data_IF_489372194502
#
_entry.id   IF_489372194502
#
_cell.length_a   1.000
_cell.length_b   1.000
_cell.length_c   1.000
_cell.angle_alpha   90.00
_cell.angle_beta   90.00
_cell.angle_gamma   90.00
#
_symmetry.space_group_name_H-M   'P 1'
#
loop_
_entity.id
_entity.type
_entity.pdbx_description
1 polymer ?
#
# COMPACT_ATOMS: atom_id res chain seq x y z
N UNK A 1 -37.32 -30.70 21.09
CA UNK A 1 -36.85 -31.50 19.78
C UNK A 1 -36.88 -30.20 18.82
N UNK A 2 -35.29 -29.28 18.72
CA UNK A 2 -35.03 -28.12 18.54
C UNK A 2 -35.20 -27.47 16.98
N UNK A 3 -36.25 -27.18 16.62
CA UNK A 3 -37.22 -26.64 15.26
C UNK A 3 -35.64 -26.21 14.96
N UNK A 4 -35.26 -25.96 13.58
CA UNK A 4 -33.86 -25.80 12.51
C UNK A 4 -34.65 -24.90 11.36
N UNK A 5 -34.34 -23.85 11.20
CA UNK A 5 -34.71 -22.72 10.35
C UNK A 5 -33.71 -22.66 9.26
N UNK A 6 -33.83 -22.67 8.48
CA UNK A 6 -32.58 -22.81 7.40
C UNK A 6 -33.28 -22.16 6.02
N UNK A 7 -33.06 -20.71 5.12
CA UNK A 7 -33.71 -20.28 4.09
C UNK A 7 -32.71 -20.14 3.01
N UNK A 8 -32.53 -20.48 2.03
CA UNK A 8 -31.56 -19.71 1.05
C UNK A 8 -32.28 -19.13 -0.47
N UNK A 9 -31.76 -18.27 -0.13
CA UNK A 9 -32.32 -17.07 -0.86
C UNK A 9 -31.28 -17.31 -2.63
N UNK A 10 -31.73 -17.08 -3.44
CA UNK A 10 -30.99 -16.49 -4.92
C UNK A 10 -31.63 -15.59 -5.32
N UNK A 11 -30.27 -14.38 -5.38
CA UNK A 11 -30.90 -12.80 -6.08
C UNK A 11 -30.25 -13.03 -7.21
N UNK A 12 -29.91 -13.85 -8.05
CA UNK A 12 -29.66 -13.66 -9.86
C UNK A 12 -27.82 -13.26 -9.75
N UNK A 13 -27.15 -13.26 -10.62
CA UNK A 13 -25.88 -12.96 -11.27
C UNK A 13 -25.09 -13.71 -10.11
N UNK A 14 -25.39 -14.83 -9.98
CA UNK A 14 -24.25 -16.03 -9.12
C UNK A 14 -24.33 -15.43 -7.68
N UNK A 15 -25.14 -14.60 -6.88
CA UNK A 15 -25.19 -14.13 -5.71
C UNK A 15 -26.11 -14.82 -4.88
N UNK A 16 -26.08 -15.29 -3.47
CA UNK A 16 -26.96 -16.51 -2.80
C UNK A 16 -26.68 -15.75 -1.38
N UNK A 17 -27.66 -16.31 -0.51
CA UNK A 17 -27.64 -15.42 0.61
C UNK A 17 -28.31 -16.97 1.81
N UNK A 18 -27.81 -17.35 2.46
CA UNK A 18 -28.29 -18.36 3.54
C UNK A 18 -29.01 -18.07 4.96
N UNK A 19 -30.00 -17.95 5.65
CA UNK A 19 -30.26 -17.74 6.68
C UNK A 19 -30.70 -18.48 7.49
N UNK A 20 -29.80 -18.24 8.43
CA UNK A 20 -29.93 -19.85 9.23
C UNK A 20 -30.48 -19.10 10.66
N UNK A 21 -30.71 -19.88 12.04
CA UNK A 21 -30.88 -19.56 13.68
C UNK A 21 -29.40 -18.92 13.80
N UNK A 22 -28.16 -19.28 13.59
CA UNK A 22 -27.17 -18.63 13.74
C UNK A 22 -26.58 -17.33 13.34
N UNK A 23 -27.15 -17.26 12.42
CA UNK A 23 -27.38 -15.62 11.45
C UNK A 23 -27.00 -16.08 9.95
N UNK A 24 -26.61 -14.83 9.50
CA UNK A 24 -26.92 -14.58 7.57
C UNK A 24 -25.37 -14.92 7.67
N UNK A 25 -25.14 -15.91 6.23
CA UNK A 25 -24.42 -16.56 5.71
C UNK A 25 -24.46 -15.74 3.90
N UNK A 26 -23.14 -15.14 3.04
CA UNK A 26 -23.33 -15.32 1.76
C UNK A 26 -22.35 -15.90 0.95
N UNK A 27 -22.78 -16.35 -0.07
CA UNK A 27 -21.89 -16.79 -1.34
C UNK A 27 -22.31 -15.85 -2.66
N UNK A 28 -21.07 -15.68 -3.27
CA UNK A 28 -21.37 -14.58 -4.86
C UNK A 28 -19.95 -15.59 -5.76
N UNK A 29 -20.50 -16.13 -6.85
CA UNK A 29 -19.71 -16.82 -7.90
C UNK A 29 -20.43 -17.33 -8.78
N UNK A 30 -19.50 -17.25 -10.35
CA UNK A 30 -20.05 -18.07 -11.74
C UNK A 30 -19.40 -19.45 -11.80
N UNK A 31 -19.50 -19.71 -12.60
CA UNK A 31 -18.90 -21.12 -13.02
C UNK A 31 -17.21 -21.05 -13.28
N UNK A 32 -16.35 -21.34 -12.33
CA UNK A 32 -15.36 -21.47 -12.32
C UNK A 32 -14.61 -20.67 -11.22
N UNK A 33 -15.32 -19.64 -10.17
CA UNK A 33 -14.82 -18.75 -9.08
C UNK A 33 -15.95 -18.76 -8.22
N UNK A 34 -16.25 -18.85 -6.79
CA UNK A 34 -16.89 -18.62 -5.68
C UNK A 34 -16.23 -18.64 -5.09
N UNK A 35 -17.21 -17.74 -3.85
CA UNK A 35 -16.52 -17.03 -2.70
C UNK A 35 -17.70 -16.91 -1.64
N UNK A 36 -17.61 -17.91 -0.47
CA UNK A 36 -18.54 -18.15 0.40
C UNK A 36 -18.23 -17.47 1.66
N UNK A 37 -18.94 -17.02 2.41
CA UNK A 37 -18.69 -16.71 4.00
C UNK A 37 -19.21 -17.20 5.13
N UNK A 38 -19.33 -17.99 5.64
CA UNK A 38 -20.42 -18.67 6.72
C UNK A 38 -20.55 -17.71 7.78
N UNK A 39 -21.57 -18.25 8.30
CA UNK A 39 -22.16 -18.07 9.68
C UNK A 39 -20.94 -17.38 11.00
N UNK A 40 -20.33 -18.90 10.62
CA UNK A 40 -19.47 -19.09 11.95
C UNK A 40 -18.10 -17.99 11.44
N UNK A 41 -17.84 -17.04 10.73
CA UNK A 41 -16.50 -16.37 10.20
C UNK A 41 -15.46 -17.30 9.36
N UNK A 42 -16.03 -18.27 8.52
CA UNK A 42 -15.57 -18.95 7.82
C UNK A 42 -15.51 -18.59 6.74
N UNK A 43 -14.18 -17.81 5.99
CA UNK A 43 -14.52 -17.59 4.14
C UNK A 43 -14.05 -19.32 3.58
N UNK A 44 -14.80 -19.06 2.68
CA UNK A 44 -14.25 -20.36 1.46
C UNK A 44 -14.34 -19.80 0.39
N UNK A 45 -13.04 -19.73 -0.62
CA UNK A 45 -12.57 -19.89 -1.63
C UNK A 45 -12.76 -21.17 -2.67
N UNK A 46 -13.12 -20.75 -3.61
CA UNK A 46 -13.27 -22.29 -4.80
C UNK A 46 -13.08 -21.84 -6.14
N UNK A 47 -12.23 -22.02 -6.84
CA UNK A 47 -11.68 -22.19 -7.86
C UNK A 47 -11.85 -23.26 -8.46
N UNK A 48 -12.39 -23.39 -10.24
CA UNK A 48 -12.89 -24.41 -11.02
C UNK A 48 -12.28 -24.46 -12.30
N UNK A 49 -12.09 -25.03 -13.18
CA UNK A 49 -11.93 -24.85 -14.35
C UNK A 49 -13.06 -26.09 -14.92
N UNK A 50 -14.60 -25.01 -15.42
CA UNK A 50 -15.57 -25.39 -16.14
C UNK A 50 -15.18 -26.36 -17.38
N UNK A 51 -15.68 -27.83 -17.52
CA UNK A 51 -16.04 -28.58 -17.97
C UNK A 51 -14.25 -29.82 -18.17
N UNK A 52 -13.56 -29.41 -16.78
CA UNK A 52 -12.61 -30.58 -16.82
C UNK A 52 -12.69 -31.14 -15.57
N UNK A 53 -13.49 -30.76 -14.31
CA UNK A 53 -13.67 -31.16 -13.03
C UNK A 53 -12.70 -30.93 -12.04
N UNK A 54 -11.32 -30.54 -12.75
CA UNK A 54 -10.83 -29.43 -11.84
C UNK A 54 -10.86 -28.85 -10.82
N UNK A 55 -11.11 -28.34 -9.01
CA UNK A 55 -11.44 -27.40 -8.12
C UNK A 55 -10.43 -27.45 -6.90
N UNK A 56 -9.86 -26.33 -6.61
CA UNK A 56 -9.49 -25.93 -5.67
C UNK A 56 -10.27 -25.11 -4.41
N UNK A 57 -10.03 -25.45 -3.09
CA UNK A 57 -10.61 -25.12 -2.03
C UNK A 57 -9.86 -24.81 -1.32
N UNK A 58 -9.97 -23.17 -1.27
CA UNK A 58 -8.95 -22.60 0.29
C UNK A 58 -10.21 -21.93 1.53
N UNK A 59 -9.98 -22.76 2.55
CA UNK A 59 -10.75 -22.74 3.39
C UNK A 59 -10.05 -21.81 4.38
N UNK A 60 -10.43 -20.35 5.21
CA UNK A 60 -9.70 -19.54 6.03
C UNK A 60 -10.77 -19.32 7.41
N UNK A 61 -10.44 -19.98 8.66
CA UNK A 61 -10.53 -19.57 9.97
C UNK A 61 -10.21 -18.27 10.54
N UNK A 62 -10.80 -17.65 10.89
CA UNK A 62 -10.78 -16.58 11.79
C UNK A 62 -9.83 -17.06 13.10
N UNK A 63 -8.62 -16.74 13.46
CA UNK A 63 -8.47 -17.08 14.65
C UNK A 63 -8.73 -16.33 16.01
N UNK A 64 -9.63 -16.30 16.52
CA UNK A 64 -9.99 -15.33 17.74
C UNK A 64 -8.79 -15.59 18.52
N UNK A 65 -7.96 -14.77 19.09
CA UNK A 65 -6.88 -15.06 20.43
C UNK A 65 -7.24 -14.68 21.68
N UNK A 66 -7.94 -15.84 22.25
CA UNK A 66 -8.25 -15.88 23.85
C UNK A 66 -6.56 -15.89 24.07
N UNK A 67 -6.81 -14.96 25.20
CA UNK A 67 -5.70 -14.84 26.51
C UNK A 67 -5.96 -13.97 27.43
N UNK A 68 -6.88 -15.14 28.18
CA UNK A 68 -7.23 -14.59 29.80
C UNK A 68 -5.73 -15.29 30.44
N UNK A 69 -5.22 -14.29 31.20
CA UNK A 69 -4.37 -14.88 32.51
C UNK A 69 -4.33 -13.99 33.12
N UNK A 70 -4.58 -13.47 34.37
CA UNK A 70 -4.67 -13.25 35.45
C UNK A 70 -2.89 -12.88 36.35
N UNK A 71 -2.38 -11.74 36.34
CA UNK A 71 -1.84 -11.44 37.37
C UNK A 71 -1.87 -10.43 38.23
N UNK A 72 -2.08 -10.76 39.39
CA UNK A 72 -1.81 -9.99 40.82
C UNK A 72 -1.66 -8.40 40.54
N UNK A 73 -2.32 -7.74 41.67
CA UNK A 73 -2.60 -6.47 42.30
C UNK A 73 -1.17 -6.47 43.37
N UNK A 74 -0.70 -5.13 43.74
CA UNK A 74 0.18 -5.01 44.64
C UNK A 74 1.11 -3.96 44.46
N UNK A 75 1.35 -2.55 44.77
CA UNK A 75 0.90 -1.59 45.47
C UNK A 75 2.16 -0.50 45.69
N UNK A 76 1.09 1.08 45.36
CA UNK A 76 2.28 2.57 45.36
C UNK A 76 3.14 2.43 46.40
N UNK A 77 4.63 3.28 46.18
CA UNK A 77 4.59 3.94 47.05
C UNK A 77 6.03 5.10 46.40
N UNK A 78 5.41 6.32 46.15
CA UNK A 78 6.27 7.67 46.26
C UNK A 78 7.57 8.05 45.40
N UNK A 79 7.60 8.81 43.99
CA UNK A 79 8.02 9.97 44.41
C UNK A 79 9.16 10.49 44.66
N UNK A 80 10.40 10.49 43.46
CA UNK A 80 11.11 11.68 43.18
C UNK A 80 11.68 12.31 41.81
N UNK A 81 10.99 12.95 41.90
CA UNK A 81 11.61 14.10 40.45
C UNK A 81 12.59 15.67 41.35
N UNK A 82 13.73 15.67 40.07
CA UNK A 82 14.12 16.71 39.96
C UNK A 82 14.55 16.61 39.03
N UNK A 83 14.84 17.31 37.50
CA UNK A 83 14.65 18.70 37.08
C UNK A 83 13.61 18.26 35.61
N UNK A 84 12.27 18.35 35.60
CA UNK A 84 11.68 18.30 33.96
C UNK A 84 12.24 19.84 33.64
N UNK A 85 13.26 20.06 32.92
CA UNK A 85 12.89 21.14 31.94
C UNK A 85 11.90 20.19 30.86
N UNK A 86 10.79 21.26 31.22
CA UNK A 86 9.73 21.15 29.91
C UNK A 86 10.27 21.95 28.93
N UNK A 87 11.15 20.86 27.74
CA UNK A 87 11.39 21.24 26.33
C UNK A 87 9.60 21.50 25.91
N UNK A 88 9.30 22.32 25.53
CA UNK A 88 8.06 23.32 24.48
C UNK A 88 8.00 21.59 23.15
N UNK A 89 7.26 21.02 23.49
CA UNK A 89 5.94 20.10 22.58
C UNK A 89 5.69 21.41 22.04
N UNK A 90 6.47 21.28 20.45
CA UNK A 90 5.68 22.82 19.92
C UNK A 90 4.74 21.91 19.38
N UNK A 91 3.53 21.77 20.30
CA UNK A 91 2.08 21.23 19.73
C UNK A 91 1.98 21.55 17.93
N UNK A 92 2.31 21.62 17.06
CA UNK A 92 1.42 21.60 15.82
C UNK A 92 0.42 21.31 16.58
N UNK A 93 -0.58 21.31 16.66
CA UNK A 93 -1.97 21.42 17.26
C UNK A 93 -2.37 20.00 16.62
N UNK A 94 -3.46 19.16 17.44
CA UNK A 94 -3.69 18.48 17.16
C UNK A 94 -5.11 19.55 16.49
N UNK A 95 -4.82 19.54 15.31
CA UNK A 95 -6.10 19.88 14.24
C UNK A 95 -7.02 19.67 13.41
N UNK A 96 -7.62 19.03 14.17
CA UNK A 96 -8.65 18.28 14.73
C UNK A 96 -8.91 16.62 13.99
N UNK A 97 -8.38 15.65 14.61
CA UNK A 97 -9.33 14.75 13.47
C UNK A 97 -10.54 14.54 12.94
N UNK A 98 -11.49 15.06 13.69
CA UNK A 98 -12.39 15.89 13.00
C UNK A 98 -12.10 16.46 11.23
N UNK A 99 -11.89 17.74 11.58
CA UNK A 99 -11.49 18.22 9.99
C UNK A 99 -10.94 17.04 9.17
N UNK A 100 -9.98 16.14 9.30
CA UNK A 100 -9.44 15.64 8.74
C UNK A 100 -10.03 14.61 8.64
N UNK A 101 -11.29 13.85 9.19
CA UNK A 101 -12.61 13.28 8.47
C UNK A 101 -12.88 13.93 7.84
N UNK A 102 -13.43 14.96 7.98
CA UNK A 102 -14.79 15.90 7.24
C UNK A 102 -13.86 15.37 5.92
N UNK A 103 -11.95 16.09 5.84
CA UNK A 103 -11.15 15.99 4.30
C UNK A 103 -11.49 15.03 3.66
N UNK A 104 -11.23 13.69 4.34
CA UNK A 104 -11.46 12.34 3.91
C UNK A 104 -12.80 11.61 3.68
N UNK A 105 -13.40 12.22 3.57
CA UNK A 105 -15.23 11.88 3.36
C UNK A 105 -15.44 12.77 2.04
N UNK A 106 -15.26 14.17 1.69
CA UNK A 106 -15.42 14.97 0.91
C UNK A 106 -13.79 14.18 -0.15
N UNK A 107 -12.76 13.60 0.20
CA UNK A 107 -11.96 13.00 -1.03
C UNK A 107 -12.50 11.72 -1.51
N UNK A 108 -13.29 10.97 -0.46
CA UNK A 108 -13.72 9.66 -0.44
C UNK A 108 -15.00 9.75 -1.49
N UNK A 109 -16.11 10.78 -1.37
CA UNK A 109 -17.04 10.96 -2.02
C UNK A 109 -17.03 11.86 -3.57
N UNK A 110 -15.60 12.51 -3.39
CA UNK A 110 -14.90 12.71 -5.30
C UNK A 110 -14.47 11.50 -5.85
N UNK A 111 -13.61 10.71 -5.17
CA UNK A 111 -12.96 9.70 -5.71
C UNK A 111 -14.32 8.75 -6.56
N UNK A 112 -15.28 8.59 -5.42
CA UNK A 112 -16.71 7.35 -5.54
C UNK A 112 -17.24 8.48 -6.85
N UNK A 113 -17.38 9.86 -6.88
CA UNK A 113 -18.44 10.55 -8.23
C UNK A 113 -17.65 10.38 -9.20
N UNK A 114 -16.03 10.53 -9.49
CA UNK A 114 -14.87 10.21 -10.51
C UNK A 114 -15.34 8.80 -11.45
N UNK A 115 -15.33 7.53 -10.35
CA UNK A 115 -15.84 6.71 -10.85
C UNK A 115 -17.00 6.36 -11.25
N UNK A 116 -17.93 7.36 -10.60
CA UNK A 116 -19.28 6.73 -11.76
C UNK A 116 -19.16 7.48 -12.73
N UNK A 117 -18.67 9.31 -12.98
CA UNK A 117 -18.67 9.50 -14.10
C UNK A 117 -18.22 8.86 -14.80
N UNK A 118 -16.90 8.13 -15.14
CA UNK A 118 -15.94 7.70 -15.87
C UNK A 118 -16.80 6.10 -16.22
N UNK A 119 -17.49 5.29 -15.35
CA UNK A 119 -18.57 4.25 -15.68
C UNK A 119 -19.44 4.37 -16.63
N UNK A 120 -20.03 5.62 -15.69
CA UNK A 120 -21.49 6.18 -16.86
C UNK A 120 -20.79 6.29 -18.15
N UNK A 121 -19.99 6.94 -18.55
CA UNK A 121 -19.15 8.08 -19.85
C UNK A 121 -19.35 6.31 -20.76
N UNK A 122 -18.24 5.19 -20.21
CA UNK A 122 -17.89 3.83 -20.79
C UNK A 122 -19.44 3.45 -21.09
N UNK A 123 -20.13 2.84 -20.15
CA UNK A 123 -21.30 2.49 -20.15
C UNK A 123 -22.33 2.96 -21.61
N UNK A 124 -22.33 4.28 -21.02
CA UNK A 124 -22.74 4.83 -22.20
C UNK A 124 -22.78 4.82 -24.22
N UNK A 125 -21.16 5.26 -24.21
CA UNK A 125 -20.77 4.92 -25.20
C UNK A 125 -20.21 3.37 -25.76
N UNK A 126 -20.40 2.29 -25.09
CA UNK A 126 -20.94 1.15 -25.50
C UNK A 126 -22.04 0.94 -25.97
N UNK A 127 -23.20 0.91 -25.42
CA UNK A 127 -24.66 1.13 -25.61
C UNK A 127 -24.93 2.08 -27.14
N UNK A 128 -24.49 2.81 -27.05
CA UNK A 128 -24.69 3.97 -28.26
C UNK A 128 -24.54 3.22 -29.68
N UNK A 129 -23.23 1.65 -29.60
CA UNK A 129 -23.39 1.23 -30.54
C UNK A 129 -24.65 0.35 -31.05
N UNK A 130 -25.30 -0.11 -29.93
CA UNK A 130 -26.78 -0.61 -30.52
C UNK A 130 -27.83 0.43 -30.65
N UNK A 131 -27.73 1.39 -29.40
CA UNK A 131 -28.76 2.06 -29.14
C UNK A 131 -28.76 3.55 -29.64
N UNK A 132 -29.04 4.51 -30.63
CA UNK A 132 -27.65 5.61 -30.72
C UNK A 132 -28.04 6.43 -29.66
N UNK A 133 -29.60 6.56 -29.14
CA UNK A 133 -30.09 7.86 -28.38
C UNK A 133 -29.45 7.76 -27.16
N UNK A 134 -28.13 6.50 -26.53
CA UNK A 134 -27.50 6.93 -25.77
C UNK A 134 -26.19 7.95 -25.91
N UNK A 135 -26.38 8.13 -26.36
CA UNK A 135 -25.60 9.29 -26.68
C UNK A 135 -25.92 10.43 -26.00
N UNK A 136 -27.19 10.93 -25.72
CA UNK A 136 -27.62 11.90 -24.94
C UNK A 136 -27.07 11.93 -23.47
N UNK A 137 -27.03 10.41 -23.11
CA UNK A 137 -26.48 10.31 -21.63
C UNK A 137 -24.84 10.32 -21.45
N UNK A 138 -24.41 10.02 -22.31
CA UNK A 138 -23.04 10.22 -22.36
C UNK A 138 -22.22 11.56 -22.71
N UNK A 139 -23.34 12.61 -23.06
CA UNK A 139 -22.91 13.99 -22.89
C UNK A 139 -23.34 14.26 -21.50
N UNK A 140 -24.35 13.82 -21.33
CA UNK A 140 -24.34 14.40 -19.90
C UNK A 140 -23.46 14.32 -18.87
N UNK A 141 -23.23 12.89 -18.84
CA UNK A 141 -22.00 12.36 -17.69
C UNK A 141 -20.41 13.14 -18.61
N UNK A 142 -20.39 13.72 -19.27
CA UNK A 142 -19.22 14.29 -19.48
C UNK A 142 -19.38 15.41 -18.98
N UNK A 143 -20.58 16.20 -18.95
CA UNK A 143 -20.88 17.35 -18.73
C UNK A 143 -20.84 17.26 -17.02
N UNK A 144 -20.90 16.44 -16.52
CA UNK A 144 -21.11 16.28 -15.07
C UNK A 144 -19.50 15.93 -14.53
N UNK A 145 -18.38 15.00 -15.42
CA UNK A 145 -17.19 14.87 -14.97
C UNK A 145 -16.49 16.23 -15.16
N UNK A 146 -16.47 17.06 -16.24
CA UNK A 146 -16.19 18.44 -16.58
C UNK A 146 -16.35 19.48 -15.38
N UNK A 147 -17.72 19.44 -15.24
CA UNK A 147 -18.10 20.24 -13.59
C UNK A 147 -17.04 19.47 -12.31
N UNK A 148 -17.04 18.31 -12.29
CA UNK A 148 -16.22 18.01 -11.26
C UNK A 148 -14.77 18.14 -11.56
N UNK A 149 -14.37 18.11 -12.46
CA UNK A 149 -12.75 18.63 -12.89
C UNK A 149 -12.94 20.21 -11.90
N UNK A 150 -13.92 20.82 -12.57
CA UNK A 150 -13.62 22.14 -12.82
C UNK A 150 -13.93 23.12 -11.21
N UNK A 151 -14.95 22.42 -10.37
CA UNK A 151 -15.16 22.77 -9.13
C UNK A 151 -15.33 22.32 -8.29
N UNK A 152 -15.21 21.04 -8.34
CA UNK A 152 -14.98 20.24 -6.89
C UNK A 152 -13.30 20.03 -6.64
N UNK A 153 -12.70 20.78 -6.38
CA UNK A 153 -11.21 21.09 -5.89
C UNK A 153 -11.76 20.99 -4.27
N UNK A 154 -10.58 20.71 -3.47
CA UNK A 154 -10.93 20.62 -2.19
C UNK A 154 -9.02 21.26 -2.11
N UNK A 155 -9.35 22.08 -1.29
CA UNK A 155 -7.70 23.18 -0.88
C UNK A 155 -7.98 22.64 0.83
N UNK A 156 -6.46 22.37 0.74
CA UNK A 156 -5.58 22.44 1.50
C UNK A 156 -4.39 22.83 2.02
N UNK A 157 -4.48 23.79 2.96
CA UNK A 157 -3.71 25.33 3.34
C UNK A 157 -3.20 24.81 4.29
N UNK A 158 -1.80 25.20 4.34
CA UNK A 158 -0.84 25.23 5.45
C UNK A 158 0.07 26.52 5.49
N UNK A 159 -0.50 26.69 7.07
CA UNK A 159 -0.22 28.03 7.65
C UNK A 159 1.37 27.61 8.05
N UNK A 160 2.50 28.18 7.66
CA UNK A 160 3.41 27.49 7.74
C UNK A 160 4.54 28.91 8.83
N UNK A 161 4.62 28.66 10.31
CA UNK A 161 5.47 29.86 10.67
C UNK A 161 6.83 29.55 10.54
N UNK A 162 7.71 30.38 10.98
CA UNK A 162 8.97 30.26 10.83
C UNK A 162 9.44 29.19 11.56
N UNK A 163 9.10 28.87 13.06
CA UNK A 163 9.71 27.43 13.77
C UNK A 163 9.40 26.27 12.95
N UNK A 164 7.87 26.13 12.11
CA UNK A 164 8.03 24.93 11.54
C UNK A 164 8.99 24.38 10.10
N UNK A 165 9.03 25.59 9.82
CA UNK A 165 9.11 25.86 8.46
C UNK A 165 10.25 25.15 8.30
N UNK A 166 11.91 25.56 8.70
CA UNK A 166 12.84 24.45 8.86
C UNK A 166 12.74 22.95 8.92
N UNK A 167 11.67 22.60 10.15
CA UNK A 167 11.55 21.14 10.04
C UNK A 167 11.19 20.68 8.95
N UNK A 168 9.88 21.04 7.88
CA UNK A 168 9.29 20.65 6.78
C UNK A 168 9.80 20.70 5.86
N UNK A 169 11.00 21.65 5.78
CA UNK A 169 11.98 21.35 4.81
C UNK A 169 13.14 20.51 4.82
N UNK A 170 13.48 20.44 6.54
CA UNK A 170 14.27 18.96 6.20
C UNK A 170 13.37 17.66 5.76
N UNK A 171 12.26 17.93 6.19
CA UNK A 171 11.36 16.86 5.61
C UNK A 171 11.56 16.30 4.21
N UNK A 172 11.43 18.11 3.38
CA UNK A 172 11.05 17.49 1.99
C UNK A 172 12.72 17.33 1.24
N UNK A 173 13.27 17.61 1.93
CA UNK A 173 14.94 17.10 1.32
C UNK A 173 15.25 15.87 1.55
N UNK A 174 14.60 15.55 2.85
CA UNK A 174 14.69 13.71 2.72
C UNK A 174 14.15 13.08 1.49
N UNK A 175 12.83 13.27 1.50
CA UNK A 175 11.46 12.78 0.78
C UNK A 175 12.54 13.17 -0.85
N UNK A 176 13.22 14.38 -1.37
CA UNK A 176 14.47 14.58 -2.55
C UNK A 176 15.58 13.75 -2.57
N UNK A 177 16.14 13.52 -1.65
CA UNK A 177 17.40 12.48 -1.36
C UNK A 177 16.98 11.32 -2.09
N UNK A 178 15.11 10.71 -1.80
CA UNK A 178 15.11 9.59 -2.55
C UNK A 178 14.47 9.66 -3.98
N UNK A 179 14.15 11.12 -4.55
CA UNK A 179 13.91 11.37 -6.03
C UNK A 179 15.53 11.44 -6.63
N UNK A 180 16.40 11.29 -5.83
CA UNK A 180 17.72 11.67 -6.50
C UNK A 180 18.08 10.38 -7.11
N UNK A 181 17.98 9.26 -6.40
CA UNK A 181 18.34 7.94 -6.36
C UNK A 181 17.99 7.50 -7.97
N UNK A 182 19.19 6.67 -8.55
CA UNK A 182 18.80 6.11 -10.03
C UNK A 182 18.31 4.79 -9.71
N UNK A 183 18.50 4.27 -8.89
CA UNK A 183 17.32 2.77 -8.93
C UNK A 183 16.96 3.15 -7.60
N UNK A 184 15.18 3.31 -7.50
CA UNK A 184 14.27 3.61 -6.64
C UNK A 184 12.99 2.51 -6.98
N UNK A 185 12.91 1.81 -5.97
CA UNK A 185 12.21 0.44 -6.48
C UNK A 185 11.24 0.37 -5.22
N UNK A 186 10.50 -0.30 -5.13
CA UNK A 186 8.76 -0.97 -4.11
C UNK A 186 9.37 -2.36 -4.03
N UNK A 187 8.89 -3.22 -3.11
CA UNK A 187 8.91 -4.49 -3.44
C UNK A 187 7.33 -4.80 -3.59
N UNK A 188 7.08 -5.46 -4.39
CA UNK A 188 5.56 -6.33 -4.81
C UNK A 188 5.37 -7.63 -3.49
N UNK A 189 6.15 -8.34 -3.75
CA UNK A 189 6.49 -9.96 -3.48
C UNK A 189 7.75 -10.06 -2.82
N UNK A 190 8.06 -11.06 -2.29
CA UNK A 190 8.79 -11.83 -2.04
C UNK A 190 8.56 -13.42 -1.55
N UNK A 191 9.40 -14.28 -2.06
CA UNK A 191 9.12 -15.72 -1.92
C UNK A 191 10.69 -16.12 -1.84
N UNK A 192 10.83 -17.66 -0.95
CA UNK A 192 11.35 -18.16 -0.47
C UNK A 192 12.10 -18.90 -1.88
N UNK A 193 14.09 -19.06 -2.24
CA UNK A 193 14.02 -19.65 -3.74
C UNK A 193 14.35 -21.55 -3.01
N UNK A 194 13.26 -22.08 -3.59
CA UNK A 194 13.73 -23.32 -3.73
C UNK A 194 14.83 -24.33 -4.18
N UNK A 195 15.60 -23.53 -5.05
CA UNK A 195 16.80 -24.10 -5.94
C UNK A 195 17.53 -22.92 -5.68
N UNK A 196 18.34 -22.94 -5.40
CA UNK A 196 19.51 -21.58 -5.12
C UNK A 196 20.60 -21.52 -6.05
N UNK A 197 21.16 -23.01 -6.54
CA UNK A 197 21.59 -22.91 -8.10
C UNK A 197 21.26 -22.10 -9.12
N UNK A 198 19.98 -21.92 -9.31
CA UNK A 198 19.36 -21.55 -10.71
C UNK A 198 18.75 -19.91 -10.12
N UNK A 199 18.96 -19.87 -8.58
CA UNK A 199 18.64 -18.25 -8.38
C UNK A 199 19.95 -17.55 -8.12
N UNK A 200 21.27 -17.76 -8.62
CA UNK A 200 22.56 -17.38 -8.96
C UNK A 200 22.77 -17.12 -6.76
N UNK A 201 22.57 -18.14 -6.45
CA UNK A 201 22.81 -18.30 -4.41
C UNK A 201 22.07 -17.92 -4.00
N UNK A 202 20.94 -16.87 -4.68
CA UNK A 202 20.07 -16.14 -3.73
C UNK A 202 19.12 -16.82 -2.76
N UNK A 203 18.92 -15.92 -1.44
CA UNK A 203 17.86 -16.60 -0.62
C UNK A 203 16.30 -16.53 -0.77
N UNK A 204 16.45 -15.39 -1.24
CA UNK A 204 14.75 -15.06 -1.64
C UNK A 204 14.47 -14.01 -2.83
N UNK A 205 13.63 -14.20 -3.77
CA UNK A 205 13.15 -13.87 -4.95
C UNK A 205 12.31 -12.94 -4.46
N UNK A 206 12.89 -11.24 -5.09
CA UNK A 206 11.79 -10.28 -4.87
C UNK A 206 11.63 -9.88 -5.71
N UNK A 207 10.15 -9.68 -5.89
CA UNK A 207 9.71 -8.80 -7.44
C UNK A 207 9.60 -7.51 -6.74
N UNK A 208 10.14 -6.67 -7.34
CA UNK A 208 10.22 -5.24 -7.09
C UNK A 208 9.27 -4.37 -8.66
N UNK A 209 9.02 -3.08 -8.41
CA UNK A 209 8.40 -1.92 -9.35
C UNK A 209 8.99 -0.99 -9.39
N UNK A 210 9.80 -0.24 -10.67
CA UNK A 210 10.44 1.00 -10.30
C UNK A 210 9.96 2.29 -9.87
N UNK A 211 9.48 2.63 -9.07
CA UNK A 211 9.09 4.10 -8.94
C UNK A 211 9.55 5.08 -9.27
N UNK A 212 9.05 5.97 -9.93
CA UNK A 212 9.06 7.72 -10.10
C UNK A 212 8.15 8.30 -9.17
N UNK A 213 8.98 9.20 -8.29
CA UNK A 213 8.86 9.89 -7.51
C UNK A 213 8.32 11.62 -8.47
N UNK A 214 6.98 12.05 -8.44
CA UNK A 214 6.66 13.25 -9.00
C UNK A 214 6.23 14.39 -8.53
N UNK A 215 6.92 15.77 -8.76
CA UNK A 215 6.20 16.50 -8.02
C UNK A 215 4.40 17.00 -9.00
N UNK A 216 3.77 16.43 -8.37
CA UNK A 216 2.26 16.26 -8.46
C UNK A 216 0.98 16.26 -7.65
N UNK A 217 -0.11 17.54 -7.59
CA UNK A 217 -1.16 16.97 -7.21
C UNK A 217 -2.03 16.84 -8.37
N UNK A 218 -3.48 16.13 -6.90
CA UNK A 218 -4.07 15.70 -8.46
C UNK A 218 -5.07 16.64 -8.33
N UNK A 219 -6.18 16.39 -9.52
CA UNK A 219 -6.40 17.48 -10.12
C UNK A 219 -8.11 17.85 -8.94
N UNK A 220 -8.07 16.98 -7.83
CA UNK A 220 -9.51 17.71 -7.25
C UNK A 220 -9.04 18.02 -5.50
N UNK A 221 -7.38 17.94 -5.74
CA UNK A 221 -6.78 18.73 -4.34
C UNK A 221 -6.00 19.94 -4.73
N UNK A 222 -5.97 21.34 -4.24
CA UNK A 222 -5.37 22.56 -4.42
C UNK A 222 -4.59 22.78 -2.73
N UNK A 223 -3.67 22.85 -2.78
CA UNK A 223 -2.77 23.64 -1.92
C UNK A 223 -1.15 24.22 -2.09
N UNK A 224 -1.33 25.19 -1.58
CA UNK A 224 -0.11 26.00 -1.14
C UNK A 224 1.04 25.38 -0.93
N UNK A 225 1.32 24.06 -1.05
CA UNK A 225 2.34 23.48 -0.95
C UNK A 225 2.95 22.73 -2.04
N UNK A 226 4.68 22.29 -2.44
CA UNK A 226 4.76 21.60 -3.22
C UNK A 226 4.68 19.70 -3.00
N UNK A 227 3.55 18.80 -3.10
CA UNK A 227 3.41 17.57 -2.99
C UNK A 227 3.94 16.62 -3.55
N UNK A 228 4.72 15.88 -2.96
CA UNK A 228 5.69 14.79 -3.67
C UNK A 228 4.52 13.39 -3.90
N UNK A 229 4.48 13.03 -4.92
CA UNK A 229 3.54 11.74 -5.20
C UNK A 229 4.41 10.42 -6.20
N UNK A 230 4.03 9.49 -5.95
CA UNK A 230 4.42 8.09 -6.09
C UNK A 230 3.61 6.76 -6.79
N UNK A 231 3.61 6.27 -7.78
CA UNK A 231 2.29 5.25 -7.75
C UNK A 231 2.76 3.56 -7.64
N UNK A 232 2.27 2.41 -6.91
CA UNK A 232 3.12 1.43 -6.97
C UNK A 232 1.70 0.59 -6.94
N UNK A 233 1.90 -0.44 -7.07
CA UNK A 233 1.15 -2.08 -7.00
C UNK A 233 -0.68 -1.62 -6.99
N UNK A 234 -0.90 -0.12 -8.06
CA UNK A 234 -1.89 0.12 -8.14
C UNK A 234 -2.18 1.38 -6.82
N UNK A 235 -1.88 1.26 -6.34
CA UNK A 235 -1.75 2.39 -5.05
C UNK A 235 -0.92 4.20 -5.61
N UNK A 236 -1.73 4.91 -5.37
CA UNK A 236 -1.18 6.40 -5.30
C UNK A 236 -1.20 6.85 -3.91
N UNK A 237 0.63 7.03 -3.39
CA UNK A 237 0.93 7.63 -2.54
C UNK A 237 0.87 9.38 -2.81
N UNK A 238 1.09 9.64 -2.05
CA UNK A 238 1.23 11.58 -2.05
C UNK A 238 1.57 11.35 -0.02
N UNK A 239 2.85 12.51 -0.26
CA UNK A 239 3.24 12.67 1.03
C UNK A 239 2.85 14.54 0.33
N UNK A 240 2.43 14.63 1.75
CA UNK A 240 2.50 15.85 2.68
C UNK A 240 3.25 16.06 3.70
N UNK A 241 3.35 17.46 3.95
CA UNK A 241 3.91 17.48 5.28
C UNK A 241 3.98 16.92 6.57
N UNK A 242 2.96 16.44 7.19
CA UNK A 242 2.40 15.90 8.50
C UNK A 242 1.79 14.74 8.17
N UNK A 243 1.17 14.40 6.61
CA UNK A 243 1.00 13.00 6.53
C UNK A 243 1.24 12.00 5.56
N UNK A 244 0.73 11.22 5.41
CA UNK A 244 1.27 10.30 4.05
C UNK A 244 -0.53 10.06 3.92
N UNK A 245 -0.81 10.27 2.35
CA UNK A 245 -2.33 9.99 1.77
C UNK A 245 -1.83 9.19 1.02
N UNK A 246 -2.78 7.87 1.17
CA UNK A 246 -2.89 6.84 0.61
C UNK A 246 -4.13 6.69 -0.22
N UNK A 247 -4.37 6.43 -1.94
CA UNK A 247 -5.35 6.34 -2.46
C UNK A 247 -5.48 4.72 -3.41
N UNK A 248 -6.38 3.84 -2.82
CA UNK A 248 -6.15 2.30 -3.47
C UNK A 248 -7.78 2.35 -3.56
N UNK A 249 -7.84 2.25 -5.31
CA UNK A 249 -9.46 1.03 -5.58
C UNK A 249 -10.21 2.34 -5.34
N UNK A 250 -10.33 3.50 -5.51
CA UNK A 250 -10.91 4.87 -5.11
C UNK A 250 -11.98 4.81 -3.91
N UNK A 251 -10.52 4.38 -2.67
CA UNK A 251 -10.79 4.82 -1.28
C UNK A 251 -9.03 5.12 -0.96
N UNK A 252 -9.58 6.57 -0.18
CA UNK A 252 -8.51 7.13 0.46
C UNK A 252 -8.56 7.17 1.61
N UNK A 253 -6.66 6.87 2.05
CA UNK A 253 -6.81 7.00 3.67
C UNK A 253 -5.73 7.86 3.69
N UNK A 254 -5.24 8.47 4.91
CA UNK A 254 -4.08 9.12 5.41
C UNK A 254 -3.41 8.69 6.64
N UNK A 255 -2.59 8.75 7.00
CA UNK A 255 -1.47 8.43 8.33
C UNK A 255 -0.75 9.46 8.46
N UNK A 256 -0.83 10.21 9.78
CA UNK A 256 0.61 10.66 10.10
C UNK A 256 1.75 10.20 9.76
N UNK A 257 2.81 11.05 10.00
CA UNK A 257 3.86 10.43 10.59
C UNK A 257 4.49 10.23 11.73
N UNK A 258 3.57 10.57 12.61
CA UNK A 258 4.07 9.51 13.88
C UNK A 258 3.57 8.14 14.44
N UNK A 259 2.13 8.10 13.44
CA UNK A 259 1.68 6.42 13.37
C UNK A 259 2.51 5.56 12.30
N UNK A 260 3.89 6.30 11.77
CA UNK A 260 4.66 5.67 10.40
C UNK A 260 5.79 5.06 11.10
N UNK A 261 6.09 4.18 11.73
CA UNK A 261 8.23 3.46 11.68
C UNK A 261 8.62 3.22 10.62
N UNK A 262 9.81 3.98 10.47
CA UNK A 262 10.78 3.75 9.61
C UNK A 262 11.96 3.11 9.87
N UNK A 263 12.47 1.96 9.09
CA UNK A 263 13.61 1.01 9.56
C UNK A 263 14.28 0.98 8.59
N UNK A 264 15.74 1.26 8.34
CA UNK A 264 16.92 1.17 7.01
C UNK A 264 17.54 0.14 7.45
N UNK A 265 17.66 -0.86 6.11
CA UNK A 265 18.75 -1.81 6.11
C UNK A 265 19.58 -2.36 5.26
N UNK A 266 21.15 -2.04 5.53
CA UNK A 266 22.06 -2.49 3.93
C UNK A 266 21.46 -3.76 3.89
N UNK A 267 21.17 -4.59 2.06
CA UNK A 267 21.24 -5.66 1.84
C UNK A 267 21.87 -6.14 0.76
N UNK A 268 22.76 -6.86 0.36
CA UNK A 268 23.22 -7.24 -0.80
C UNK A 268 21.70 -7.61 -1.92
N UNK A 269 21.76 -7.40 -2.71
CA UNK A 269 21.51 -8.07 -4.05
C UNK A 269 22.14 -8.37 -5.67
N UNK A 270 21.36 -9.58 -5.65
CA UNK A 270 22.02 -9.84 -7.06
C UNK A 270 21.37 -9.16 -8.36
N UNK A 271 21.48 -8.31 -8.62
CA UNK A 271 21.37 -7.31 -10.24
C UNK A 271 21.68 -7.92 -11.22
N UNK A 272 20.14 -8.59 -12.21
CA UNK A 272 20.38 -9.15 -13.38
C UNK A 272 20.02 -8.05 -14.49
N UNK A 273 19.85 -7.19 -14.26
CA UNK A 273 19.60 -6.25 -15.42
C UNK A 273 20.73 -4.88 -15.21
N UNK A 274 20.62 -3.88 -15.61
CA UNK A 274 21.14 -2.95 -15.49
C UNK A 274 21.62 -2.26 -14.39
N UNK A 275 22.49 -2.29 -13.80
CA UNK A 275 23.18 -1.46 -12.54
C UNK A 275 23.22 -0.02 -12.27
N UNK A 276 22.03 0.68 -11.64
CA UNK A 276 21.89 1.88 -11.24
C UNK A 276 23.40 2.47 -11.17
N UNK A 277 23.70 3.90 -11.64
CA UNK A 277 25.50 4.22 -11.72
C UNK A 277 25.45 5.12 -10.22
N UNK A 278 24.48 5.04 -9.41
CA UNK A 278 24.63 5.26 -7.99
C UNK A 278 25.01 4.06 -6.94
N UNK A 279 25.44 2.82 -7.69
CA UNK A 279 25.02 1.82 -7.03
C UNK A 279 27.05 0.86 -6.66
N UNK A 280 26.96 0.91 -5.21
CA UNK A 280 28.10 -0.34 -5.25
C UNK A 280 28.22 -1.28 -5.21
N UNK A 281 29.32 -1.88 -5.85
CA UNK A 281 29.50 -2.95 -6.38
C UNK A 281 29.89 -4.07 -5.86
N UNK A 282 29.85 -4.62 -4.42
CA UNK A 282 30.51 -5.27 -3.32
C UNK A 282 30.79 -6.74 -3.98
N UNK A 283 30.48 -7.61 -4.81
CA UNK A 283 31.34 -8.42 -5.65
C UNK A 283 30.16 -8.90 -6.90
N UNK A 284 30.33 -10.68 -7.13
CA UNK A 284 29.78 -10.74 -8.28
C UNK A 284 29.64 -12.32 -8.01
N UNK A 285 28.81 -13.12 -8.90
CA UNK A 285 28.09 -14.41 -8.77
C UNK A 285 27.68 -14.86 -10.37
N UNK A 286 27.68 -15.97 -10.50
CA UNK A 286 26.89 -16.60 -11.57
C UNK A 286 25.83 -16.93 -11.75
N UNK A 287 24.68 -16.76 -13.19
CA UNK A 287 23.71 -16.80 -13.39
C UNK A 287 23.27 -18.15 -12.44
N UNK A 288 24.26 -19.32 -13.17
CA UNK A 288 24.06 -21.04 -12.44
C UNK A 288 25.34 -20.50 -11.38
N UNK A 289 24.94 -21.46 -10.30
CA UNK A 289 26.19 -21.66 -9.01
C UNK A 289 26.45 -22.90 -9.18
N UNK A 290 26.94 -23.50 -8.72
CA UNK A 290 27.36 -24.69 -8.21
C UNK A 290 26.54 -24.84 -6.35
N UNK A 291 26.88 -25.48 -5.79
CA UNK A 291 26.33 -25.71 -4.29
C UNK A 291 28.08 -24.79 -3.31
N UNK A 292 29.07 -24.78 -3.99
CA UNK A 292 30.32 -23.78 -3.00
C UNK A 292 29.94 -22.58 -3.70
N UNK A 293 29.00 -21.74 -4.55
CA UNK A 293 28.84 -20.83 -4.95
C UNK A 293 29.98 -20.72 -6.47
N UNK A 294 30.74 -21.38 -7.14
CA UNK A 294 31.70 -21.82 -7.92
C UNK A 294 30.65 -21.35 -9.31
N UNK A 295 31.05 -21.26 -10.67
CA UNK A 295 30.65 -21.18 -12.15
C UNK A 295 29.88 -22.61 -11.84
N UNK A 296 28.19 -22.97 -12.61
CA UNK A 296 28.44 -24.71 -12.62
C UNK A 296 28.57 -24.63 -14.30
N UNK A 297 29.81 -24.98 -15.07
CA UNK A 297 30.45 -25.39 -16.21
C UNK A 297 29.41 -26.18 -17.34
N UNK A 298 28.30 -26.57 -16.43
CA UNK A 298 27.56 -27.33 -17.57
C UNK A 298 26.69 -26.84 -18.48
N UNK A 299 26.71 -25.46 -17.79
CA UNK A 299 25.64 -24.15 -18.80
C UNK A 299 26.65 -23.22 -19.70
N UNK A 300 26.30 -23.61 -21.06
CA UNK A 300 27.32 -22.63 -21.89
C UNK A 300 27.16 -21.59 -21.43
N UNK A 301 26.05 -20.77 -21.52
CA UNK A 301 25.61 -19.08 -20.94
C UNK A 301 25.68 -19.18 -19.72
N UNK A 302 26.62 -19.24 -18.92
CA UNK A 302 26.35 -18.87 -17.80
C UNK A 302 27.20 -17.35 -17.55
N UNK A 303 26.10 -16.61 -17.55
CA UNK A 303 26.59 -14.86 -17.57
C UNK A 303 27.13 -14.40 -16.19
N UNK A 304 28.06 -13.80 -15.62
CA UNK A 304 27.63 -13.75 -14.38
C UNK A 304 27.34 -12.04 -14.44
N UNK A 305 26.85 -11.63 -12.64
CA UNK A 305 25.64 -10.69 -12.05
C UNK A 305 26.56 -10.26 -11.09
N UNK A 306 26.75 -8.76 -11.14
CA UNK A 306 26.56 -8.38 -10.17
C UNK A 306 25.91 -8.43 -8.79
N UNK A 307 27.10 -8.47 -7.34
CA UNK A 307 26.50 -8.25 -6.40
C UNK A 307 26.41 -7.23 -5.83
N UNK A 308 25.12 -6.07 -5.96
CA UNK A 308 25.18 -4.43 -5.83
C UNK A 308 24.65 -4.68 -3.74
N UNK A 309 24.91 -3.44 -3.38
CA UNK A 309 24.78 -2.78 -2.07
C UNK A 309 23.58 -1.63 -2.20
N UNK A 310 22.47 -2.40 -1.82
CA UNK A 310 21.33 -1.62 -1.71
C UNK A 310 20.77 -1.70 -0.16
N UNK A 311 19.96 -0.40 0.04
CA UNK A 311 19.42 -0.48 1.11
C UNK A 311 17.73 -0.76 0.87
N UNK A 312 17.31 -1.44 2.19
CA UNK A 312 15.87 -1.70 2.33
C UNK A 312 14.83 -0.66 3.28
N UNK A 313 14.40 0.70 3.20
CA UNK A 313 13.80 1.27 4.15
C UNK A 313 12.02 0.56 4.21
N UNK A 314 12.18 0.00 5.64
CA UNK A 314 10.87 -0.48 5.86
C UNK A 314 9.83 0.64 6.05
N UNK A 315 8.76 1.09 5.68
CA UNK A 315 7.93 1.90 5.94
C UNK A 315 6.70 1.37 6.55
N UNK A 316 6.08 1.44 8.37
CA UNK A 316 4.80 0.29 8.32
C UNK A 316 3.96 1.27 9.73
N UNK A 317 3.06 0.83 9.42
CA UNK A 317 2.58 1.58 10.69
C UNK A 317 1.13 0.78 11.23
N UNK A 318 0.41 0.98 12.55
CA UNK A 318 -0.27 -0.10 13.12
C UNK A 318 -1.68 0.05 12.31
N UNK A 319 -2.09 0.63 11.70
CA UNK A 319 -3.19 0.72 10.57
C UNK A 319 -2.87 0.16 9.40
N UNK A 320 -1.84 -0.51 9.31
CA UNK A 320 -2.09 -1.47 8.38
C UNK A 320 -1.03 -0.80 6.82
N UNK A 321 -0.42 -0.13 7.23
CA UNK A 321 0.70 0.35 6.00
C UNK A 321 2.25 -0.20 6.15
N UNK A 322 2.53 -1.15 5.05
CA UNK A 322 4.03 -1.94 5.16
C UNK A 322 4.28 -1.97 4.01
N UNK A 323 5.36 -0.67 3.45
CA UNK A 323 5.91 -0.75 2.16
C UNK A 323 7.44 -0.63 2.56
N UNK A 324 7.96 -1.71 1.73
CA UNK A 324 9.56 -2.13 1.37
C UNK A 324 10.16 -0.95 0.09
N UNK A 325 10.76 0.42 0.83
CA UNK A 325 11.51 1.13 -0.64
C UNK A 325 12.89 0.16 -0.65
N UNK A 326 13.86 0.24 -2.09
CA UNK A 326 14.69 -0.69 -2.24
C UNK A 326 15.10 0.65 -2.88
N UNK A 327 16.95 0.58 -2.09
CA UNK A 327 17.19 1.82 -2.86
C UNK A 327 18.61 1.68 -3.57
N UNK A 328 19.29 1.97 -4.39
CA UNK A 328 20.86 2.15 -5.27
C UNK A 328 21.75 2.42 -4.13
N UNK A 329 21.81 4.00 -3.57
CA UNK A 329 22.27 4.44 -2.82
C UNK A 329 22.58 4.52 -1.21
N UNK A 330 23.43 3.85 -0.54
CA UNK A 330 23.68 3.90 0.70
C UNK A 330 23.16 5.26 1.10
N UNK A 331 24.21 6.46 0.95
CA UNK A 331 24.29 7.60 1.37
C UNK A 331 23.19 8.16 1.17
N UNK A 332 22.12 8.55 0.20
CA UNK A 332 20.75 9.02 0.15
C UNK A 332 19.88 7.99 1.02
N UNK A 333 19.82 6.63 1.17
CA UNK A 333 19.29 6.38 2.18
C UNK A 333 19.19 6.67 3.43
N UNK A 334 20.90 6.92 4.07
CA UNK A 334 21.19 7.28 5.22
C UNK A 334 20.35 8.62 5.21
N UNK A 335 20.39 9.60 4.43
CA UNK A 335 20.18 11.02 4.41
C UNK A 335 18.44 10.66 4.76
N UNK A 336 17.77 10.28 3.82
CA UNK A 336 16.45 10.14 4.05
C UNK A 336 15.66 9.51 5.50
N UNK A 337 16.79 8.45 5.88
CA UNK A 337 16.26 7.72 7.23
C UNK A 337 16.79 8.65 8.57
N UNK A 338 17.89 8.76 8.56
CA UNK A 338 18.30 9.75 9.49
C UNK A 338 17.40 10.75 10.09
N UNK A 339 16.55 11.56 8.88
CA UNK A 339 15.45 12.82 9.31
C UNK A 339 14.24 11.89 9.91
N UNK A 340 13.84 10.91 8.57
CA UNK A 340 12.82 10.16 8.81
C UNK A 340 12.35 9.48 9.87
N UNK A 341 13.44 8.75 10.64
CA UNK A 341 13.18 8.03 12.35
C UNK A 341 13.44 9.26 13.34
N UNK A 342 13.94 10.34 12.99
CA UNK A 342 13.98 11.16 14.21
C UNK A 342 12.74 11.75 14.04
N UNK A 343 11.35 11.81 13.28
CA UNK A 343 10.19 12.56 13.42
C UNK A 343 9.33 12.06 14.68
N UNK A 344 9.77 10.56 15.23
CA UNK A 344 8.98 9.83 16.24
C UNK A 344 9.54 9.92 17.41
N UNK A 345 10.78 10.72 17.48
CA UNK A 345 11.69 11.16 18.98
C UNK A 345 11.32 12.55 19.30
#
# INVERSE_FOLDING_TARGET
MGTRYRKSINLGGGFRINISKSGIGYSWGTKGYRVTKTVNGKTRKTYSIPGTGLSYVEEQKNHQSQNSHQYSKNQNKSFNSYDEQKLSKISIEKYNDENYEIFLEKLNLTLKLNKIYNCSLIICLSLTIILPFFIVFALMALIGKLHLILFRKIDITYEITDDIKDVLQEKTNAWNSLLDCDGLWIETKTSKVKNKKIASGAKNYISREKVKLVKKIPFYLQTNINTIRFDANKVSYYIFPDRLIIISNNKAGAIPYDDIEFDGKSTTFVESQKVPNDTKIVNYTWKYVNKNGSPDKRYKNNVRYPICEYVNIYMKSKTGLNTVFLLSSLEKANKFYGVMANINN
#
